data_IF_099440810805
#
_entry.id   IF_099440810805
#
_cell.length_a   1.000
_cell.length_b   1.000
_cell.length_c   1.000
_cell.angle_alpha   90.00
_cell.angle_beta   90.00
_cell.angle_gamma   90.00
#
_symmetry.space_group_name_H-M   'P 1'
#
loop_
_entity.id
_entity.type
_entity.pdbx_description
1 polymer ?
#
# COMPACT_ATOMS: atom_id res chain seq x y z
N UNK A 1 -8.86 -18.90 4.55
CA UNK A 1 -7.74 -18.20 4.80
C UNK A 1 -7.10 -17.47 3.68
N UNK A 2 -6.87 -16.27 4.28
CA UNK A 2 -5.61 -15.49 3.04
C UNK A 2 -4.30 -15.68 3.40
N UNK A 3 -3.76 -16.43 2.32
CA UNK A 3 -2.69 -16.74 2.03
C UNK A 3 -1.51 -15.64 2.50
N UNK A 4 -1.33 -14.44 2.16
CA UNK A 4 -0.62 -13.68 1.92
C UNK A 4 -0.51 -13.24 3.38
N UNK A 5 -1.23 -13.37 4.21
CA UNK A 5 -1.46 -12.91 6.25
C UNK A 5 -0.20 -12.82 6.72
N UNK A 6 1.07 -14.36 6.87
CA UNK A 6 1.88 -14.79 7.45
C UNK A 6 2.76 -13.50 6.85
N UNK A 7 2.76 -13.34 5.51
CA UNK A 7 3.56 -12.89 4.92
C UNK A 7 3.53 -11.19 5.02
N UNK A 8 2.47 -10.45 5.22
CA UNK A 8 2.05 -9.48 5.51
C UNK A 8 2.57 -8.64 7.05
N UNK A 9 2.10 -9.65 8.19
CA UNK A 9 2.72 -10.18 9.32
C UNK A 9 4.21 -9.77 9.43
N UNK A 10 5.21 -10.59 8.84
CA UNK A 10 6.26 -10.24 9.19
C UNK A 10 7.02 -8.92 7.99
N UNK A 11 6.43 -8.42 7.16
CA UNK A 11 6.48 -7.36 6.72
C UNK A 11 6.49 -6.34 7.36
N UNK A 12 5.08 -6.30 8.35
CA UNK A 12 5.11 -5.47 9.35
C UNK A 12 6.00 -5.21 10.61
N UNK A 13 6.21 -6.66 10.94
CA UNK A 13 7.29 -6.46 12.14
C UNK A 13 8.40 -6.38 11.66
N UNK A 14 9.03 -6.02 10.13
CA UNK A 14 10.40 -6.00 10.07
C UNK A 14 10.21 -4.45 10.06
N UNK A 15 9.24 -3.81 9.66
CA UNK A 15 9.20 -2.49 9.41
C UNK A 15 9.06 -1.83 10.62
N UNK A 16 8.56 -2.46 12.19
CA UNK A 16 8.92 -2.22 13.35
C UNK A 16 10.50 -1.99 14.29
N UNK A 17 10.94 -3.54 13.53
CA UNK A 17 11.83 -3.92 13.77
C UNK A 17 12.87 -4.32 13.08
N UNK A 18 13.93 -3.08 12.60
CA UNK A 18 14.41 -3.54 11.07
C UNK A 18 15.68 -3.89 11.37
N UNK A 19 15.73 -4.03 12.48
CA UNK A 19 17.68 -4.82 13.19
C UNK A 19 17.39 -6.76 12.83
N UNK A 20 16.02 -6.98 13.23
CA UNK A 20 16.08 -8.44 13.08
C UNK A 20 15.99 -9.27 12.43
N UNK A 21 14.66 -8.29 11.13
CA UNK A 21 14.12 -9.70 11.19
C UNK A 21 14.47 -9.21 9.17
N UNK A 22 14.75 -9.73 8.15
CA UNK A 22 14.45 -9.64 6.92
C UNK A 22 14.02 -10.96 6.00
N UNK A 23 12.96 -10.64 5.35
CA UNK A 23 12.78 -11.60 4.47
C UNK A 23 13.84 -11.72 3.21
N UNK A 24 14.18 -12.91 2.87
CA UNK A 24 15.29 -13.20 2.25
C UNK A 24 14.56 -14.01 0.85
N UNK A 25 13.93 -14.75 1.00
CA UNK A 25 12.76 -14.99 -0.10
C UNK A 25 11.88 -15.56 0.40
N UNK A 26 11.24 -16.21 -0.21
CA UNK A 26 9.73 -17.47 -0.05
C UNK A 26 9.35 -18.68 -1.16
N UNK A 27 8.52 -19.31 -0.73
CA UNK A 27 7.95 -20.01 -1.70
C UNK A 27 6.28 -19.59 -1.24
N UNK A 28 5.26 -19.02 -2.64
CA UNK A 28 4.62 -17.88 -2.60
C UNK A 28 3.67 -19.05 -3.88
N UNK A 29 2.82 -19.75 -3.68
CA UNK A 29 1.74 -20.21 -4.79
C UNK A 29 2.50 -21.50 -5.38
N UNK A 30 3.66 -22.24 -4.98
CA UNK A 30 3.86 -23.28 -5.40
C UNK A 30 5.76 -22.64 -6.46
N UNK A 31 5.64 -21.23 -6.16
CA UNK A 31 6.81 -20.90 -6.70
C UNK A 31 7.67 -20.24 -6.10
N UNK A 32 9.05 -20.55 -6.30
CA UNK A 32 10.17 -19.44 -5.53
C UNK A 32 10.09 -18.27 -6.05
N UNK A 33 10.01 -17.41 -5.02
CA UNK A 33 9.94 -16.10 -5.25
C UNK A 33 11.30 -15.66 -4.37
N UNK A 34 11.93 -14.28 -5.12
CA UNK A 34 13.02 -13.55 -5.00
C UNK A 34 12.61 -12.63 -3.65
N UNK A 35 13.31 -12.18 -3.02
CA UNK A 35 13.13 -10.82 -1.66
C UNK A 35 12.35 -9.97 -2.44
N UNK A 36 12.89 -9.52 -3.51
CA UNK A 36 12.15 -8.50 -4.15
C UNK A 36 10.39 -8.96 -4.35
N UNK A 37 10.11 -9.78 -5.15
CA UNK A 37 8.60 -10.37 -5.38
C UNK A 37 8.16 -10.65 -3.85
N UNK A 38 8.64 -11.32 -2.89
CA UNK A 38 8.15 -11.59 -1.70
C UNK A 38 8.16 -10.28 -0.70
N UNK A 39 8.46 -9.49 -1.49
CA UNK A 39 8.53 -7.84 -0.80
C UNK A 39 6.97 -7.11 -1.13
N UNK A 40 6.91 -7.54 -2.35
CA UNK A 40 5.57 -6.69 -3.05
C UNK A 40 4.58 -7.80 -2.82
N UNK A 41 4.12 -9.17 -2.42
CA UNK A 41 3.42 -10.23 -1.97
C UNK A 41 2.90 -9.05 -0.60
N UNK A 42 4.30 -9.67 0.19
CA UNK A 42 4.32 -9.00 1.87
C UNK A 42 3.63 -7.39 2.00
N UNK A 43 3.55 -6.72 1.01
CA UNK A 43 3.16 -5.01 1.26
C UNK A 43 1.90 -5.01 0.48
N UNK A 44 0.99 -6.13 0.09
CA UNK A 44 -0.24 -6.13 0.04
C UNK A 44 -0.68 -5.93 1.60
N UNK A 45 -2.08 -5.00 1.28
CA UNK A 45 -2.29 -4.64 2.60
C UNK A 45 -3.57 -5.39 2.91
N UNK A 46 -4.09 -5.40 3.72
CA UNK A 46 -5.57 -6.02 4.12
C UNK A 46 -6.58 -5.75 3.79
N UNK A 47 -7.78 -6.48 3.08
CA UNK A 47 -9.19 -6.24 2.74
C UNK A 47 -9.87 -4.61 2.99
N UNK A 48 -9.81 -4.56 4.45
CA UNK A 48 -10.36 -2.86 4.53
C UNK A 48 -9.79 -2.02 3.86
N UNK A 49 -8.33 -2.02 4.10
CA UNK A 49 -8.14 -0.96 3.78
C UNK A 49 -7.61 -0.84 2.10
N UNK A 50 -7.65 -2.24 1.21
CA UNK A 50 -7.82 -1.92 -0.09
C UNK A 50 -9.24 -1.29 -0.52
N UNK A 51 -10.60 -1.56 0.14
CA UNK A 51 -11.08 -0.63 0.14
C UNK A 51 -11.60 0.65 0.47
N UNK A 52 -10.87 0.97 1.28
CA UNK A 52 -10.47 2.46 1.38
C UNK A 52 -9.75 3.25 0.86
N UNK A 53 -8.80 2.58 -0.05
CA UNK A 53 -7.85 3.51 -1.07
C UNK A 53 -8.49 2.71 -2.38
N UNK A 54 -9.86 1.65 -2.85
CA UNK A 54 -10.81 2.25 -3.43
C UNK A 54 -11.73 3.12 -3.70
N UNK A 55 -12.32 3.38 -2.74
CA UNK A 55 -12.86 4.91 -2.09
C UNK A 55 -12.20 6.11 -2.34
N UNK A 56 -11.35 6.16 -1.78
CA UNK A 56 -10.18 7.20 -2.47
C UNK A 56 -9.93 7.29 -3.70
N UNK A 57 -9.72 6.26 -4.45
CA UNK A 57 -9.65 6.69 -5.86
C UNK A 57 -11.36 7.16 -6.58
N UNK A 58 -12.07 6.70 -5.87
CA UNK A 58 -13.35 7.44 -6.43
C UNK A 58 -13.43 9.16 -6.18
N UNK A 59 -13.30 9.12 -4.99
CA UNK A 59 -12.90 10.94 -4.87
C UNK A 59 -11.97 11.66 -5.47
N UNK A 60 -11.02 10.46 -5.72
CA UNK A 60 -9.98 11.84 -6.23
C UNK A 60 -9.85 12.80 -6.88
N UNK A 61 -10.80 12.50 -8.24
CA UNK A 61 -11.25 13.78 -9.06
C UNK A 61 -11.96 14.86 -8.53
N UNK A 62 -12.66 14.08 -7.54
CA UNK A 62 -13.86 15.85 -6.81
C UNK A 62 -12.70 16.20 -5.79
N UNK A 63 -11.45 15.63 -5.50
CA UNK A 63 -10.93 16.31 -4.49
C UNK A 63 -9.84 17.02 -5.62
N UNK A 64 -9.27 16.40 -6.53
CA UNK A 64 -8.21 17.58 -7.38
C UNK A 64 -8.92 18.67 -8.23
N UNK A 65 -10.39 18.27 -8.38
CA UNK A 65 -11.72 19.41 -8.61
C UNK A 65 -11.26 21.09 -8.29
N UNK A 66 -11.88 20.52 -6.09
CA UNK A 66 -11.95 21.72 -5.39
C UNK A 66 -10.50 22.23 -5.25
N UNK A 67 -9.50 21.07 -5.65
CA UNK A 67 -7.52 21.88 -5.43
C UNK A 67 -7.71 22.77 -6.76
N UNK A 68 -8.13 22.31 -7.80
CA UNK A 68 -7.89 23.43 -8.85
C UNK A 68 -8.87 24.39 -8.84
N UNK A 69 -9.83 24.41 -8.09
CA UNK A 69 -10.68 26.17 -7.97
C UNK A 69 -10.19 26.77 -6.79
N UNK A 70 -9.78 26.62 -5.88
CA UNK A 70 -9.10 26.63 -4.74
C UNK A 70 -7.42 27.49 -5.25
N UNK A 71 -6.94 27.00 -6.08
CA UNK A 71 -5.55 27.52 -6.76
C UNK A 71 -5.92 28.80 -7.75
N UNK A 72 -7.12 28.70 -8.69
CA UNK A 72 -7.65 29.74 -9.33
C UNK A 72 -8.11 31.21 -8.63
N UNK A 73 -9.16 30.43 -7.23
CA UNK A 73 -9.93 31.58 -6.56
C UNK A 73 -7.93 32.34 -5.39
N UNK A 74 -7.28 31.70 -5.51
CA UNK A 74 -6.59 32.55 -4.35
C UNK A 74 -5.84 33.15 -5.64
N UNK A 75 -5.30 32.98 -6.90
CA UNK A 75 -4.68 33.66 -7.72
C UNK A 75 -5.41 34.91 -8.12
N UNK A 76 -6.78 34.86 -7.77
CA UNK A 76 -7.61 36.10 -8.42
C UNK A 76 -8.39 37.57 -7.41
N UNK A 77 -7.24 36.71 -5.93
CA UNK A 77 -7.82 37.26 -5.21
C UNK A 77 -6.70 38.07 -4.72
N UNK A 78 -5.16 37.79 -5.25
CA UNK A 78 -3.82 38.61 -5.47
C UNK A 78 -4.38 39.56 -6.47
#
# INVERSE_FOLDING_TARGET
DDLVAPAREIYEFQKKNPDNIKIVGGIFDGKYMDLVAMNEIAAIPPLPIIHGKFVNIINSPIQRFVIGLSQIAVAKSE
#
